data_IF_238339780902
#
_entry.id   IF_238339780902
#
_cell.length_a   1.000
_cell.length_b   1.000
_cell.length_c   1.000
_cell.angle_alpha   90.00
_cell.angle_beta   90.00
_cell.angle_gamma   90.00
#
_symmetry.space_group_name_H-M   'P 1'
#
loop_
_entity.id
_entity.type
_entity.pdbx_description
1 polymer ?
#
# COMPACT_ATOMS: atom_id res chain seq x y z
N UNK A 1 3.67 18.34 -30.28
CA UNK A 1 5.67 18.56 -30.49
C UNK A 1 6.28 17.37 -29.77
N UNK A 2 6.76 16.05 -30.31
CA UNK A 2 7.34 15.80 -29.40
C UNK A 2 8.91 15.81 -29.07
N UNK A 3 9.00 15.53 -27.97
CA UNK A 3 10.35 16.29 -27.27
C UNK A 3 11.42 15.46 -27.69
N UNK A 4 12.76 15.80 -28.27
CA UNK A 4 13.48 14.88 -28.41
C UNK A 4 14.32 13.91 -27.56
N UNK A 5 14.89 12.62 -27.95
CA UNK A 5 14.97 11.66 -26.88
C UNK A 5 16.21 12.02 -26.07
N UNK A 6 17.33 12.81 -26.94
CA UNK A 6 18.60 13.32 -25.88
C UNK A 6 18.54 14.13 -25.17
N UNK A 7 17.27 15.28 -25.15
CA UNK A 7 16.78 15.97 -24.14
C UNK A 7 16.05 15.16 -23.32
N UNK A 8 15.02 13.97 -23.29
CA UNK A 8 14.54 13.36 -22.33
C UNK A 8 15.84 13.27 -21.37
N UNK A 9 16.53 12.64 -21.97
CA UNK A 9 17.64 11.72 -21.38
C UNK A 9 18.65 12.49 -20.41
N UNK A 10 19.09 13.73 -20.76
CA UNK A 10 19.60 15.00 -19.92
C UNK A 10 18.71 15.39 -19.18
N UNK A 11 17.41 15.39 -19.28
CA UNK A 11 16.54 15.76 -18.42
C UNK A 11 16.28 14.81 -17.07
N UNK A 12 16.89 13.34 -17.60
CA UNK A 12 16.65 12.20 -16.79
C UNK A 12 17.80 12.54 -15.48
N UNK A 13 18.68 12.75 -16.69
CA UNK A 13 20.39 12.86 -16.13
C UNK A 13 20.58 13.35 -14.73
N UNK A 14 19.49 14.83 -14.94
CA UNK A 14 19.84 15.62 -13.47
C UNK A 14 19.17 15.15 -12.14
N UNK A 15 18.22 14.06 -12.23
CA UNK A 15 17.91 13.41 -11.07
C UNK A 15 18.89 12.91 -10.30
N UNK A 16 18.16 13.53 -9.26
CA UNK A 16 19.43 13.13 -7.97
C UNK A 16 18.45 12.62 -6.34
N UNK A 17 18.58 12.81 -5.30
CA UNK A 17 18.41 11.91 -3.56
C UNK A 17 17.08 13.08 -3.51
N UNK A 18 17.49 14.11 -3.79
CA UNK A 18 16.52 15.16 -3.33
C UNK A 18 14.99 15.49 -3.95
N UNK A 19 13.93 15.76 -2.72
CA UNK A 19 12.62 15.76 -3.48
C UNK A 19 12.77 16.74 -4.02
N UNK A 20 13.28 17.80 -4.54
CA UNK A 20 13.13 19.19 -4.95
C UNK A 20 13.45 18.65 -6.55
N UNK A 21 14.28 17.74 -6.78
CA UNK A 21 15.04 17.04 -8.26
C UNK A 21 13.91 15.90 -8.24
N UNK A 22 13.61 15.23 -7.76
CA UNK A 22 12.65 14.34 -7.96
C UNK A 22 11.07 15.24 -8.26
N UNK A 23 10.65 15.63 -7.84
CA UNK A 23 9.11 16.37 -8.08
C UNK A 23 9.48 17.75 -9.49
N UNK A 24 10.82 18.22 -9.28
CA UNK A 24 10.99 18.94 -10.77
C UNK A 24 11.00 18.09 -12.11
N UNK A 25 11.42 16.77 -11.41
CA UNK A 25 11.69 16.03 -13.00
C UNK A 25 10.11 15.17 -13.31
N UNK A 26 9.17 15.31 -12.23
CA UNK A 26 8.40 14.35 -11.72
C UNK A 26 7.09 15.67 -12.81
N UNK A 27 7.07 16.33 -12.25
CA UNK A 27 6.55 17.69 -13.10
C UNK A 27 6.87 17.78 -14.42
N UNK A 28 7.50 18.10 -15.02
CA UNK A 28 8.10 17.92 -16.40
C UNK A 28 7.63 16.94 -17.16
N UNK A 29 7.88 15.67 -16.82
CA UNK A 29 7.59 14.16 -17.04
C UNK A 29 6.11 14.59 -17.58
N UNK A 30 4.93 14.68 -16.54
CA UNK A 30 3.50 15.67 -16.27
C UNK A 30 3.24 15.99 -17.26
N UNK A 31 4.21 17.28 -17.43
CA UNK A 31 3.59 17.86 -18.68
C UNK A 31 3.97 17.97 -20.04
N UNK A 32 4.78 16.06 -20.39
CA UNK A 32 5.19 15.56 -21.76
C UNK A 32 4.46 14.22 -21.44
N UNK A 33 3.22 14.10 -20.82
CA UNK A 33 2.28 12.62 -20.84
C UNK A 33 2.50 11.97 -22.03
N UNK A 34 1.93 12.53 -23.37
CA UNK A 34 1.45 12.10 -24.08
C UNK A 34 3.00 11.25 -24.63
N UNK A 35 3.94 12.12 -24.68
CA UNK A 35 5.85 11.25 -24.89
C UNK A 35 6.11 10.44 -24.02
N UNK A 36 4.63 10.01 -22.67
CA UNK A 36 5.34 9.40 -21.71
C UNK A 36 6.29 8.00 -21.99
N UNK A 37 5.47 7.23 -22.99
CA UNK A 37 6.17 6.06 -23.29
C UNK A 37 8.00 6.00 -23.80
N UNK A 38 8.08 7.23 -24.45
CA UNK A 38 9.78 7.56 -24.61
C UNK A 38 10.20 8.23 -23.46
N UNK A 39 9.79 8.47 -22.56
CA UNK A 39 10.36 9.35 -21.26
C UNK A 39 10.45 7.73 -20.19
N UNK A 40 9.51 7.04 -20.16
CA UNK A 40 9.81 5.32 -19.47
C UNK A 40 10.75 4.61 -20.33
N UNK A 41 10.73 4.85 -21.78
CA UNK A 41 12.31 4.40 -22.68
C UNK A 41 13.38 4.74 -21.69
N UNK A 42 13.46 6.05 -22.06
CA UNK A 42 15.05 6.58 -21.45
C UNK A 42 14.78 6.25 -19.45
N UNK A 43 14.16 6.47 -19.03
CA UNK A 43 14.23 5.91 -17.89
C UNK A 43 14.47 5.15 -17.30
N UNK A 44 14.35 3.95 -18.26
CA UNK A 44 14.54 2.24 -18.59
C UNK A 44 16.03 2.26 -18.75
N UNK A 45 16.54 3.01 -19.42
CA UNK A 45 17.72 3.50 -19.95
C UNK A 45 18.71 3.46 -18.87
N UNK A 46 18.48 4.53 -17.79
CA UNK A 46 18.95 5.04 -16.90
C UNK A 46 18.86 3.83 -15.72
N UNK A 47 17.76 3.41 -15.89
CA UNK A 47 18.10 2.20 -14.35
C UNK A 47 19.31 0.98 -14.64
N UNK A 48 19.37 0.65 -15.94
CA UNK A 48 20.02 -0.23 -16.72
C UNK A 48 21.45 0.36 -16.41
N UNK A 49 21.72 1.70 -16.96
CA UNK A 49 23.13 1.93 -17.09
C UNK A 49 24.06 1.41 -15.92
N UNK A 50 25.20 0.86 -16.18
CA UNK A 50 26.02 0.14 -14.78
C UNK A 50 26.63 1.44 -14.07
N UNK A 51 26.64 2.47 -14.78
CA UNK A 51 27.23 3.83 -13.99
C UNK A 51 26.38 4.19 -12.65
N UNK A 52 25.32 4.09 -13.43
CA UNK A 52 23.35 4.51 -12.63
C UNK A 52 23.92 4.14 -10.95
N UNK A 53 24.20 5.25 -9.90
CA UNK A 53 23.90 4.95 -8.22
C UNK A 53 22.83 4.12 -7.80
N UNK A 54 22.83 3.74 -7.36
CA UNK A 54 21.61 2.92 -5.98
C UNK A 54 20.60 3.56 -5.83
N UNK A 55 21.39 4.96 -5.26
CA UNK A 55 20.36 5.88 -4.98
C UNK A 55 19.55 6.75 -5.95
N UNK A 56 20.31 7.00 -7.35
CA UNK A 56 19.72 7.54 -8.40
C UNK A 56 18.31 6.80 -8.89
N UNK A 57 18.71 5.28 -9.12
CA UNK A 57 17.52 4.15 -9.34
C UNK A 57 16.51 3.98 -8.21
N UNK A 58 16.72 4.04 -6.54
CA UNK A 58 15.93 4.55 -6.21
C UNK A 58 14.55 5.67 -6.07
N UNK A 59 15.81 7.01 -6.91
CA UNK A 59 15.23 8.40 -7.14
C UNK A 59 13.93 7.93 -8.35
N UNK A 60 14.38 7.16 -9.34
CA UNK A 60 13.54 7.07 -10.27
C UNK A 60 12.40 6.41 -10.29
N UNK A 61 11.87 5.19 -9.28
CA UNK A 61 10.90 5.13 -8.77
C UNK A 61 10.06 6.39 -7.91
N UNK A 62 10.85 6.78 -7.10
CA UNK A 62 10.01 8.04 -6.54
C UNK A 62 9.14 9.08 -7.88
N UNK A 63 10.15 9.22 -9.30
CA UNK A 63 9.82 10.11 -9.76
C UNK A 63 8.42 9.78 -10.32
N UNK A 64 8.98 8.52 -10.93
CA UNK A 64 7.31 7.66 -11.30
C UNK A 64 6.09 7.66 -10.65
N UNK A 65 6.18 7.58 -9.15
CA UNK A 65 5.26 7.64 -8.36
C UNK A 65 4.98 9.05 -8.51
N UNK A 66 5.85 10.03 -8.39
CA UNK A 66 4.85 11.75 -8.73
C UNK A 66 4.35 11.87 -9.68
N UNK A 67 5.09 11.54 -10.76
CA UNK A 67 4.56 11.86 -12.07
C UNK A 67 3.00 11.04 -11.69
N UNK A 68 2.81 10.17 -11.44
CA UNK A 68 1.66 9.20 -11.27
C UNK A 68 0.46 10.27 -10.67
N UNK A 69 1.38 10.75 -9.11
CA UNK A 69 0.18 11.33 -8.72
C UNK A 69 -0.03 13.09 -9.34
N UNK A 70 0.98 13.39 -9.92
CA UNK A 70 0.87 15.10 -10.84
C UNK A 70 -0.43 14.60 -12.09
N UNK A 71 -0.13 13.61 -12.82
CA UNK A 71 -1.51 13.47 -13.71
C UNK A 71 -2.01 13.03 -12.39
N UNK A 72 -2.79 12.73 -11.79
CA UNK A 72 -4.28 12.38 -10.89
C UNK A 72 -4.66 13.51 -10.49
N UNK A 73 -4.22 14.86 -10.27
CA UNK A 73 -4.38 16.14 -10.16
C UNK A 73 -5.45 16.58 -10.72
N UNK A 74 -6.38 17.88 -10.90
CA UNK A 74 -7.02 18.48 -11.97
C UNK A 74 -6.32 19.08 -12.20
N UNK A 75 -6.20 19.13 -14.01
CA UNK A 75 -5.58 19.24 -14.64
C UNK A 75 -5.34 18.75 -16.06
N UNK A 76 -4.97 17.58 -16.02
CA UNK A 76 -4.51 16.35 -16.40
C UNK A 76 -5.31 16.29 -17.63
N UNK A 77 -5.20 15.34 -18.81
CA UNK A 77 -6.14 15.22 -19.51
C UNK A 77 -6.86 13.76 -19.10
N UNK A 78 -7.45 12.81 -19.47
CA UNK A 78 -7.87 11.26 -19.33
C UNK A 78 -7.07 10.51 -20.03
N UNK A 79 -6.72 11.12 -21.24
CA UNK A 79 -5.81 10.18 -21.88
C UNK A 79 -4.49 10.18 -22.03
N UNK A 80 -3.79 11.42 -21.18
CA UNK A 80 -2.67 11.69 -20.51
C UNK A 80 -2.24 10.24 -19.46
N UNK A 81 -3.59 10.74 -18.44
CA UNK A 81 -3.64 10.06 -17.19
C UNK A 81 -3.29 8.10 -17.79
N UNK A 82 -4.48 8.10 -18.88
CA UNK A 82 -4.11 6.52 -19.03
C UNK A 82 -2.73 6.13 -19.90
N UNK A 83 -2.00 7.43 -20.60
CA UNK A 83 -1.09 7.12 -21.44
C UNK A 83 0.04 6.61 -20.09
N UNK A 84 0.41 7.48 -19.35
CA UNK A 84 0.86 7.21 -18.67
C UNK A 84 1.09 5.71 -17.49
N UNK A 85 -0.18 5.45 -16.94
CA UNK A 85 -0.64 4.83 -16.41
C UNK A 85 -0.07 3.02 -17.10
N UNK A 86 -0.65 3.42 -18.59
CA UNK A 86 -0.32 2.35 -19.57
C UNK A 86 1.05 2.27 -19.32
N UNK A 87 2.20 2.66 -19.38
CA UNK A 87 4.06 2.86 -20.26
C UNK A 87 4.48 2.60 -18.81
N UNK A 88 3.44 2.80 -17.71
CA UNK A 88 4.30 2.87 -16.20
C UNK A 88 3.79 1.03 -16.30
N UNK A 89 2.60 0.50 -16.49
CA UNK A 89 1.96 -0.86 -16.11
C UNK A 89 3.12 -1.83 -16.78
N UNK A 90 3.45 -1.79 -18.28
CA UNK A 90 3.89 -2.15 -19.25
C UNK A 90 5.37 -2.62 -18.77
N UNK A 91 5.85 -1.27 -18.96
CA UNK A 91 7.81 -1.34 -19.09
C UNK A 91 8.39 -1.60 -17.44
N UNK A 92 7.49 -1.08 -16.62
CA UNK A 92 8.02 -1.15 -14.99
C UNK A 92 8.76 -2.73 -14.65
N UNK A 93 7.81 -3.64 -15.11
CA UNK A 93 8.13 -4.72 -14.21
C UNK A 93 9.38 -5.33 -15.71
N UNK A 94 9.46 -5.36 -16.61
CA UNK A 94 10.78 -6.02 -17.23
C UNK A 94 12.10 -5.17 -16.26
N UNK A 95 11.71 -3.63 -16.51
CA UNK A 95 13.09 -2.80 -15.62
C UNK A 95 13.53 -2.97 -13.85
N UNK A 96 12.08 -3.55 -13.42
CA UNK A 96 12.62 -4.22 -12.02
C UNK A 96 13.64 -5.11 -11.92
N UNK A 97 13.24 -6.53 -13.05
CA UNK A 97 13.27 -7.52 -12.94
C UNK A 97 15.02 -7.30 -13.31
N UNK A 98 15.31 -6.58 -14.39
CA UNK A 98 16.72 -6.43 -14.61
C UNK A 98 17.53 -5.78 -14.08
N UNK A 99 16.87 -4.86 -13.23
CA UNK A 99 17.75 -4.30 -11.90
C UNK A 99 18.30 -5.33 -10.77
N UNK A 100 17.21 -5.96 -10.69
CA UNK A 100 17.06 -6.83 -9.82
C UNK A 100 18.03 -8.29 -10.12
N UNK A 101 18.60 -8.41 -11.56
CA UNK A 101 19.40 -9.82 -11.43
C UNK A 101 20.66 -9.17 -11.65
N UNK A 102 20.96 -7.43 -11.91
CA UNK A 102 22.55 -7.59 -11.92
C UNK A 102 23.27 -8.30 -10.53
N UNK A 103 24.58 -8.32 -11.24
CA UNK A 103 25.76 -9.21 -10.38
C UNK A 103 25.65 -7.74 -9.01
N UNK A 104 25.84 -8.49 -7.84
CA UNK A 104 25.80 -7.60 -6.42
C UNK A 104 24.29 -6.93 -5.84
N UNK A 105 23.21 -7.73 -6.07
CA UNK A 105 22.07 -7.21 -5.73
C UNK A 105 22.00 -6.61 -3.96
N UNK A 106 22.76 -7.58 -3.15
CA UNK A 106 22.95 -6.63 -2.47
C UNK A 106 23.83 -4.86 -2.23
N UNK A 107 24.05 -4.64 -3.39
CA UNK A 107 24.06 -3.43 -3.45
C UNK A 107 23.24 -2.35 -3.85
N UNK A 108 21.52 -3.04 -4.14
CA UNK A 108 20.99 -2.73 -4.58
C UNK A 108 19.73 -1.81 -3.37
N UNK A 109 20.29 -2.08 -2.20
CA UNK A 109 19.20 -1.96 -0.97
C UNK A 109 18.19 -0.99 -0.98
N UNK A 110 18.74 0.65 -1.57
CA UNK A 110 17.80 1.68 -1.95
C UNK A 110 17.10 1.52 -3.04
N UNK A 111 16.75 0.87 -3.74
CA UNK A 111 16.29 0.68 -5.11
C UNK A 111 14.88 -0.16 -4.45
N UNK A 112 15.47 -1.51 -3.55
CA UNK A 112 14.61 -2.59 -3.43
C UNK A 112 13.68 -1.76 -2.36
N UNK A 113 14.36 -1.31 -1.19
CA UNK A 113 13.40 -0.24 -0.15
C UNK A 113 12.69 0.84 -0.69
N UNK A 114 13.08 1.60 -1.93
CA UNK A 114 12.27 2.40 -2.49
C UNK A 114 10.92 1.76 -3.53
N UNK A 115 11.48 0.71 -3.79
CA UNK A 115 10.31 -0.37 -4.43
C UNK A 115 9.51 -0.75 -3.60
N UNK A 116 9.77 -1.58 -2.63
CA UNK A 116 8.63 -1.85 -1.35
C UNK A 116 7.88 -0.89 -0.78
N UNK A 117 8.40 0.68 -0.79
CA UNK A 117 7.41 2.19 -0.47
C UNK A 117 6.93 2.65 -1.22
N UNK A 118 7.09 2.31 -2.49
CA UNK A 118 6.14 2.96 -3.96
C UNK A 118 5.03 1.73 -3.85
N UNK A 119 5.60 0.45 -4.26
CA UNK A 119 3.99 -0.65 -4.14
C UNK A 119 3.15 -0.22 -3.07
N UNK A 120 3.87 -0.24 -1.58
CA UNK A 120 2.88 -0.26 -0.78
C UNK A 120 1.83 1.33 -0.87
N UNK A 121 2.69 2.49 -1.47
CA UNK A 121 1.63 3.42 -1.99
C UNK A 121 0.60 3.32 -2.77
N UNK A 122 1.21 2.72 -4.09
CA UNK A 122 0.37 2.45 -5.35
C UNK A 122 -0.68 1.50 -4.42
N UNK A 123 -0.81 0.81 -3.99
CA UNK A 123 -1.65 -0.63 -3.06
C UNK A 123 -2.67 0.48 -2.49
N UNK A 124 -2.25 1.33 -1.47
CA UNK A 124 -2.89 2.14 -0.67
C UNK A 124 -3.94 2.60 -1.84
N UNK A 125 -3.44 3.73 -3.40
CA UNK A 125 -4.24 4.30 -3.30
C UNK A 125 -4.39 3.97 -5.01
N UNK A 126 -4.91 1.95 -4.69
CA UNK A 126 -5.49 1.28 -5.60
C UNK A 126 -5.15 1.97 -6.71
N UNK A 127 -4.17 2.18 -7.51
CA UNK A 127 -3.55 2.70 -8.88
C UNK A 127 -3.22 1.75 -9.64
N UNK A 128 -2.92 0.42 -9.28
CA UNK A 128 -2.72 -0.47 -10.25
C UNK A 128 -3.02 -2.01 -10.12
N UNK A 129 -3.58 -2.96 -11.01
CA UNK A 129 -4.48 -4.20 -10.28
C UNK A 129 -3.83 -5.25 -9.10
N UNK A 130 -3.66 -5.69 -8.41
CA UNK A 130 -3.46 -6.36 -7.10
C UNK A 130 -2.91 -7.56 -7.41
N UNK A 131 -3.09 -8.03 -8.44
CA UNK A 131 -2.00 -8.85 -8.86
C UNK A 131 -0.65 -8.35 -9.67
N UNK A 132 -0.61 -7.68 -10.30
CA UNK A 132 0.18 -6.34 -10.63
C UNK A 132 1.47 -5.99 -9.66
N UNK A 133 0.59 -5.44 -8.71
CA UNK A 133 1.72 -5.34 -7.67
C UNK A 133 2.05 -6.34 -6.99
N UNK A 134 1.79 -7.48 -6.85
CA UNK A 134 1.63 -8.79 -6.05
C UNK A 134 3.23 -9.32 -7.09
N UNK A 135 2.98 -9.61 -8.04
CA UNK A 135 3.88 -9.87 -9.15
C UNK A 135 5.18 -9.20 -8.87
N UNK A 136 5.22 -7.65 -8.42
CA UNK A 136 5.93 -6.95 -8.21
C UNK A 136 6.69 -7.16 -6.82
N UNK A 137 6.23 -7.36 -6.16
CA UNK A 137 6.18 -8.00 -4.33
C UNK A 137 6.65 -9.16 -4.58
N UNK A 138 6.61 -9.91 -4.99
CA UNK A 138 7.31 -11.14 -5.10
C UNK A 138 8.89 -11.02 -5.97
N UNK A 139 8.79 -10.39 -7.29
CA UNK A 139 10.45 -10.14 -7.10
C UNK A 139 11.34 -9.22 -6.34
N UNK A 140 10.81 -8.24 -5.67
CA UNK A 140 11.57 -7.59 -4.62
C UNK A 140 12.08 -8.64 -3.47
N UNK A 141 10.95 -9.59 -2.93
CA UNK A 141 11.08 -10.17 -1.78
C UNK A 141 12.05 -11.42 -2.23
N UNK A 142 12.23 -11.91 -3.64
CA UNK A 142 13.38 -12.89 -3.74
C UNK A 142 14.50 -12.13 -3.49
N UNK A 143 14.48 -10.81 -4.15
CA UNK A 143 15.54 -9.88 -3.99
C UNK A 143 16.55 -9.70 -2.25
N UNK A 144 15.53 -9.38 -1.51
CA UNK A 144 15.82 -9.24 -0.30
C UNK A 144 16.19 -10.39 0.56
N UNK A 145 15.91 -11.69 0.01
CA UNK A 145 16.28 -13.31 0.46
C UNK A 145 17.91 -13.09 0.72
N UNK A 146 18.87 -13.28 1.47
CA UNK A 146 19.94 -13.33 0.93
C UNK A 146 20.26 -14.56 1.32
N UNK A 147 21.16 -15.47 0.52
CA UNK A 147 21.41 -16.53 0.45
C UNK A 147 21.58 -16.90 1.57
N UNK A 148 21.19 -17.78 2.35
CA UNK A 148 21.62 -18.33 3.77
C UNK A 148 23.36 -19.05 3.63
N UNK A 149 24.42 -17.96 4.25
CA UNK A 149 25.19 -18.20 4.73
C UNK A 149 25.42 -17.91 6.33
N UNK A 150 25.90 -18.98 6.09
CA UNK A 150 26.09 -19.77 7.89
C UNK A 150 26.86 -19.57 8.66
N UNK A 151 26.90 -18.25 8.75
CA UNK A 151 27.85 -17.32 10.19
C UNK A 151 27.50 -16.32 10.34
N UNK A 152 26.75 -16.08 11.45
CA UNK A 152 25.63 -15.53 12.30
C UNK A 152 26.89 -13.92 12.12
N UNK A 153 26.59 -13.11 11.66
CA UNK A 153 26.62 -11.73 12.48
C UNK A 153 25.19 -10.97 12.47
N UNK A 154 24.46 -10.60 13.42
CA UNK A 154 22.98 -9.70 13.08
C UNK A 154 22.93 -8.60 12.55
N UNK A 155 21.61 -8.30 11.86
CA UNK A 155 21.39 -7.14 11.72
C UNK A 155 20.24 -6.35 12.10
N UNK A 156 20.45 -6.24 13.57
CA UNK A 156 19.22 -5.82 13.98
C UNK A 156 18.19 -5.01 13.59
N UNK A 157 19.13 -3.67 13.12
CA UNK A 157 17.81 -2.47 12.88
C UNK A 157 17.30 -2.90 11.32
N UNK A 158 17.44 -3.01 9.91
CA UNK A 158 16.58 -3.56 9.20
C UNK A 158 16.13 -4.88 9.16
N UNK A 159 16.16 -5.81 10.57
CA UNK A 159 15.53 -7.25 11.23
C UNK A 159 14.28 -6.43 11.01
N UNK A 160 13.85 -5.27 12.46
CA UNK A 160 12.60 -4.84 12.83
C UNK A 160 11.54 -4.03 11.66
N UNK A 161 12.34 -4.04 10.51
CA UNK A 161 11.27 -3.05 9.52
C UNK A 161 11.02 -4.71 8.55
N UNK A 162 11.20 -5.51 8.37
CA UNK A 162 10.82 -6.70 7.71
C UNK A 162 10.56 -7.38 8.83
N UNK A 163 10.44 -7.48 10.22
CA UNK A 163 9.60 -8.09 11.50
C UNK A 163 8.31 -7.10 11.31
N UNK A 164 8.61 -5.74 11.33
CA UNK A 164 7.09 -5.13 11.37
C UNK A 164 6.28 -5.55 9.89
N UNK A 165 6.95 -5.39 8.99
CA UNK A 165 6.29 -5.61 7.84
C UNK A 165 5.66 -6.94 7.53
N UNK A 166 6.36 -8.00 7.99
CA UNK A 166 5.91 -9.17 8.30
C UNK A 166 4.95 -9.55 9.09
N UNK A 167 4.58 -8.81 10.45
CA UNK A 167 3.75 -8.51 11.04
C UNK A 167 2.39 -8.13 10.54
N UNK A 168 2.84 -7.19 9.85
CA UNK A 168 1.82 -6.45 8.77
C UNK A 168 0.71 -7.34 8.18
N UNK A 169 1.55 -7.74 7.33
CA UNK A 169 0.93 -9.42 6.64
C UNK A 169 0.55 -10.11 7.27
N UNK A 170 0.50 -10.56 8.31
CA UNK A 170 0.27 -11.45 9.17
C UNK A 170 -1.12 -11.27 9.74
N UNK A 171 -1.69 -9.60 10.36
CA UNK A 171 -2.59 -9.55 10.29
C UNK A 171 -3.22 -8.75 9.42
N UNK A 172 -3.20 -8.78 8.06
CA UNK A 172 -3.82 -8.77 6.79
C UNK A 172 -4.45 -9.93 6.60
N UNK A 173 -3.64 -10.70 6.76
CA UNK A 173 -4.06 -12.42 6.35
C UNK A 173 -4.80 -12.74 7.69
N UNK A 174 -4.58 -12.43 8.63
CA UNK A 174 -5.63 -12.58 9.71
C UNK A 174 -7.35 -12.19 9.69
N UNK A 175 -7.23 -10.69 9.48
CA UNK A 175 -8.43 -9.86 8.99
C UNK A 175 -9.11 -10.50 8.08
N UNK A 176 -8.66 -10.87 6.55
CA UNK A 176 -9.44 -11.99 5.47
C UNK A 176 -9.96 -13.15 5.89
N UNK A 177 -8.75 -13.80 6.74
CA UNK A 177 -9.26 -14.41 7.20
C UNK A 177 -11.15 -14.82 8.19
N UNK A 178 -10.52 -13.86 9.00
CA UNK A 178 -11.84 -13.16 9.68
C UNK A 178 -13.18 -13.05 8.89
N UNK A 179 -12.87 -12.11 8.01
CA UNK A 179 -14.30 -11.91 7.48
C UNK A 179 -14.57 -12.71 6.80
N UNK A 180 -13.94 -13.79 6.24
CA UNK A 180 -14.37 -14.52 5.20
C UNK A 180 -15.24 -15.88 6.78
N UNK A 181 -14.34 -16.04 8.14
CA UNK A 181 -15.14 -16.35 8.54
C UNK A 181 -16.39 -15.63 9.77
N UNK A 182 -16.83 -14.72 9.24
CA UNK A 182 -18.01 -13.50 9.76
C UNK A 182 -19.06 -14.09 8.78
N UNK A 183 -18.32 -13.89 7.65
CA UNK A 183 -19.68 -14.02 6.20
C UNK A 183 -20.08 -15.43 6.09
N UNK A 184 -19.04 -16.58 6.15
CA UNK A 184 -20.00 -18.06 6.59
C UNK A 184 -20.86 -18.26 8.16
N UNK A 185 -20.08 -17.42 8.13
CA UNK A 185 -21.17 -17.55 10.11
C UNK A 185 -22.58 -16.52 10.16
N UNK A 186 -22.48 -15.61 9.21
CA UNK A 186 -24.01 -15.00 8.39
C UNK A 186 -24.70 -15.87 7.71
N UNK A 187 -23.69 -16.38 6.74
CA UNK A 187 -24.70 -16.92 5.98
C UNK A 187 -25.05 -18.76 6.04
N UNK A 188 -24.63 -19.35 7.80
CA UNK A 188 -24.92 -20.24 8.11
C UNK A 188 -25.91 -20.09 8.94
N UNK A 189 -26.31 -19.15 9.55
CA UNK A 189 -27.25 -18.37 9.98
C UNK A 189 -28.62 -18.17 9.59
N UNK A 190 -28.35 -17.91 8.46
CA UNK A 190 -29.60 -17.64 7.48
C UNK A 190 -30.08 -18.79 6.14
N UNK A 191 -29.20 -20.01 6.33
CA UNK A 191 -29.63 -21.53 5.44
C UNK A 191 -29.22 -21.94 6.88
N UNK A 192 -30.37 -22.62 6.98
CA UNK A 192 -30.51 -23.84 7.87
C UNK A 192 -29.61 -25.04 7.51
N UNK A 193 -28.64 -25.29 8.15
CA UNK A 193 -27.98 -26.57 7.97
C UNK A 193 -26.72 -26.65 7.36
N UNK A 194 -26.61 -26.47 5.92
CA UNK A 194 -25.47 -27.04 4.86
C UNK A 194 -24.27 -26.28 5.16
N UNK A 195 -23.98 -24.75 5.83
CA UNK A 195 -22.87 -24.13 5.74
C UNK A 195 -22.00 -24.38 7.26
N UNK A 196 -22.46 -25.58 8.08
CA UNK A 196 -22.04 -25.62 9.21
C UNK A 196 -20.41 -25.79 9.11
N UNK A 197 -20.05 -26.75 7.56
CA UNK A 197 -18.69 -27.45 7.50
C UNK A 197 -18.02 -26.58 7.15
N UNK A 198 -18.40 -25.15 6.82
CA UNK A 198 -17.63 -24.20 5.99
C UNK A 198 -17.13 -23.21 7.08
N UNK A 199 -18.52 -22.84 8.02
CA UNK A 199 -18.17 -22.06 9.03
C UNK A 199 -16.89 -22.88 9.66
N UNK A 200 -16.99 -24.19 10.25
CA UNK A 200 -15.85 -24.55 11.30
C UNK A 200 -14.45 -25.31 10.10
N UNK A 201 -14.27 -24.86 8.98
CA UNK A 201 -13.43 -24.52 8.40
C UNK A 201 -12.49 -23.23 8.12
N UNK A 202 -13.28 -22.48 7.79
CA UNK A 202 -13.24 -21.36 8.14
C UNK A 202 -12.43 -19.95 9.44
N UNK A 203 -13.43 -21.24 9.97
CA UNK A 203 -12.77 -20.39 12.18
C UNK A 203 -11.68 -21.46 12.13
N UNK A 204 -11.45 -22.37 11.72
CA UNK A 204 -9.91 -23.20 11.99
C UNK A 204 -8.84 -22.34 11.45
N UNK A 205 -9.23 -22.01 10.14
CA UNK A 205 -8.33 -20.81 8.90
C UNK A 205 -7.93 -19.53 9.73
N UNK A 206 -9.05 -18.91 10.37
CA UNK A 206 -8.61 -17.55 11.34
C UNK A 206 -8.17 -18.06 12.54
N UNK A 207 -8.70 -19.06 13.52
CA UNK A 207 -7.90 -19.64 14.28
C UNK A 207 -5.97 -19.98 14.22
N UNK A 208 -5.69 -20.63 13.24
CA UNK A 208 -4.49 -20.80 12.82
C UNK A 208 -3.59 -19.53 11.96
N UNK A 209 -4.58 -18.55 11.65
CA UNK A 209 -3.61 -17.14 11.01
C UNK A 209 -3.63 -16.37 12.81
N UNK A 210 -4.42 -16.38 13.45
CA UNK A 210 -4.28 -15.93 14.73
C UNK A 210 -3.09 -16.64 15.47
N UNK A 211 -2.64 -17.96 15.69
CA UNK A 211 -1.31 -18.48 15.86
C UNK A 211 -0.36 -18.03 15.20
N UNK A 212 -0.10 -17.89 14.25
CA UNK A 212 1.21 -17.72 13.11
C UNK A 212 1.71 -16.14 13.99
N UNK A 213 0.54 -14.88 13.26
CA UNK A 213 0.49 -13.70 14.23
C UNK A 213 1.06 -13.53 15.69
N UNK A 214 0.40 -14.29 16.54
CA UNK A 214 0.96 -13.74 18.01
C UNK A 214 2.60 -15.14 18.05
N UNK A 215 2.81 -15.69 17.31
CA UNK A 215 3.90 -16.51 17.09
C UNK A 215 5.01 -15.16 16.85
N UNK A 216 4.69 -14.59 15.49
CA UNK A 216 5.42 -13.74 15.27
C UNK A 216 5.40 -12.21 16.05
N UNK A 217 4.48 -12.09 16.73
CA UNK A 217 4.56 -10.57 17.09
C UNK A 217 5.41 -10.86 18.69
N UNK A 218 5.27 -12.15 19.24
CA UNK A 218 6.68 -12.47 20.74
C UNK A 218 7.71 -12.80 20.29
N UNK A 219 8.37 -13.32 18.76
CA UNK A 219 9.45 -13.28 18.48
C UNK A 219 10.08 -11.99 18.12
N UNK A 220 9.26 -11.01 17.95
CA UNK A 220 10.22 -9.82 17.53
C UNK A 220 10.23 -8.48 17.81
N UNK A 221 9.20 -8.50 18.97
CA UNK A 221 8.72 -7.20 19.59
C UNK A 221 9.32 -6.96 20.92
N UNK A 222 10.28 -5.79 21.05
CA UNK A 222 10.70 -5.35 22.58
C UNK A 222 10.07 -4.54 23.64
N UNK A 223 8.68 -4.13 22.49
CA UNK A 223 7.66 -3.56 23.34
C UNK A 223 6.43 -4.24 22.50
N UNK A 224 6.04 -5.00 22.44
CA UNK A 224 5.00 -5.82 21.76
C UNK A 224 3.45 -6.25 22.77
N UNK A 225 3.96 -5.55 23.85
CA UNK A 225 2.29 -5.26 24.84
C UNK A 225 1.26 -5.11 24.33
N UNK A 226 0.79 -4.17 23.32
CA UNK A 226 -0.37 -3.64 22.71
C UNK A 226 -0.67 -4.97 22.44
N UNK A 227 0.41 -5.01 21.01
CA UNK A 227 -0.31 -5.90 20.11
C UNK A 227 -0.57 -7.28 20.57
N UNK A 228 0.25 -7.77 21.59
CA UNK A 228 -0.27 -8.88 22.65
C UNK A 228 -1.95 -8.70 22.88
N UNK A 229 -1.73 -7.78 23.88
CA UNK A 229 -3.11 -7.98 23.75
C UNK A 229 -4.26 -7.38 23.21
N UNK A 230 -4.19 -6.99 22.06
CA UNK A 230 -4.92 -6.94 20.51
C UNK A 230 -5.05 -8.65 20.68
N UNK A 231 -3.91 -9.01 20.30
CA UNK A 231 -4.09 -10.63 19.76
C UNK A 231 -4.66 -11.67 20.82
N UNK A 232 -4.45 -11.21 21.96
CA UNK A 232 -5.99 -11.74 23.29
C UNK A 232 -7.35 -11.41 23.20
N UNK A 233 -6.99 -10.47 23.01
CA UNK A 233 -8.47 -9.73 22.25
C UNK A 233 -9.37 -9.93 20.90
N UNK A 234 -8.65 -10.14 20.20
CA UNK A 234 -8.81 -11.02 19.24
C UNK A 234 -9.69 -12.81 19.33
N UNK A 235 -8.45 -13.36 19.78
CA UNK A 235 -8.39 -14.51 20.73
C UNK A 235 -9.95 -14.80 21.37
N UNK A 236 -10.45 -13.84 22.24
CA UNK A 236 -11.51 -13.92 23.03
C UNK A 236 -12.74 -13.36 22.33
N UNK A 237 -12.62 -12.78 21.14
CA UNK A 237 -13.85 -12.53 20.21
C UNK A 237 -14.20 -14.21 19.34
N UNK A 238 -13.10 -14.83 18.97
CA UNK A 238 -13.31 -16.01 18.22
C UNK A 238 -13.63 -16.74 19.08
N UNK A 239 -13.20 -17.14 20.38
CA UNK A 239 -13.73 -17.97 21.56
C UNK A 239 -15.17 -17.40 22.13
N UNK A 240 -15.70 -16.37 21.26
CA UNK A 240 -17.20 -15.65 21.29
C UNK A 240 -17.89 -15.48 22.71
N UNK A 241 -16.26 -15.27 23.66
CA UNK A 241 -16.85 -14.47 25.28
C UNK A 241 -16.77 -12.92 25.20
N UNK A 242 -16.97 -12.40 24.05
CA UNK A 242 -17.14 -10.89 23.87
C UNK A 242 -18.64 -10.36 23.76
N UNK A 243 -19.33 -11.77 23.63
CA UNK A 243 -21.05 -11.88 23.38
C UNK A 243 -21.98 -11.87 24.48
N UNK A 244 -21.62 -11.25 26.27
CA UNK A 244 -22.12 -10.99 26.96
C UNK A 244 -22.02 -9.25 27.53
N UNK A 245 -21.89 -8.58 26.72
CA UNK A 245 -22.65 -7.21 27.28
C UNK A 245 -23.62 -6.26 25.86
N UNK A 246 -24.58 -7.48 25.99
CA UNK A 246 -25.72 -6.86 25.03
C UNK A 246 -27.35 -7.18 24.86
N UNK A 247 -27.57 -8.31 26.17
CA UNK A 247 -28.82 -8.32 26.20
C UNK A 247 -29.39 -7.55 27.45
N UNK A 248 -30.82 -7.69 27.59
CA UNK A 248 -31.54 -7.05 28.46
C UNK A 248 -31.27 -5.62 28.60
N UNK A 249 -31.87 -4.49 28.31
CA UNK A 249 -33.33 -4.85 28.61
C UNK A 249 -33.95 -3.67 27.64
N UNK A 250 -35.74 -4.80 27.44
CA UNK A 250 -36.28 -3.79 26.82
C UNK A 250 -37.92 -4.02 27.56
N UNK A 251 -38.19 -2.86 28.36
CA UNK A 251 -39.73 -2.78 28.82
C UNK A 251 -40.04 -1.98 29.83
N UNK A 252 -39.87 -0.50 29.39
CA UNK A 252 -40.86 0.10 29.79
C UNK A 252 -41.11 2.34 29.39
N UNK A 253 -41.89 1.65 28.44
CA UNK A 253 -43.57 2.40 28.31
C UNK A 253 -43.11 3.69 29.12
N UNK A 254 -43.59 4.94 28.91
CA UNK A 254 -43.99 6.00 29.43
C UNK A 254 -44.65 7.10 28.04
N UNK A 255 -45.92 7.05 28.19
CA UNK A 255 -46.30 7.93 26.47
C UNK A 255 -46.06 9.28 27.25
N UNK A 256 -46.45 9.92 26.20
CA UNK A 256 -47.19 11.65 25.86
C UNK A 256 -45.78 12.58 26.78
N UNK A 257 -45.51 14.09 25.42
CA UNK A 257 -46.96 14.55 25.00
C UNK A 257 -46.09 15.63 23.97
N UNK A 258 -46.94 15.83 22.84
CA UNK A 258 -46.25 16.97 21.59
C UNK A 258 -46.52 18.54 22.58
N UNK A 259 -45.62 18.96 21.58
CA UNK A 259 -46.07 20.66 21.54
C UNK A 259 -45.08 20.97 20.13
N UNK A 260 -45.41 21.40 19.07
CA UNK A 260 -44.94 22.03 18.43
C UNK A 260 -44.73 23.61 18.43
N UNK A 261 -43.84 24.54 17.82
CA UNK A 261 -43.93 25.99 17.20
C UNK A 261 -42.29 26.35 17.43
N UNK A 262 -42.19 27.20 16.55
CA UNK A 262 -42.62 27.39 15.05
C UNK A 262 -41.14 28.73 14.10
N UNK A 263 -41.28 28.98 12.69
CA UNK A 263 -40.00 29.02 11.78
C UNK A 263 -40.06 30.93 12.71
N UNK A 264 -38.66 31.17 11.75
CA UNK A 264 -38.53 32.44 11.43
C UNK A 264 -36.96 32.68 11.51
N UNK A 265 -36.38 33.00 10.74
CA UNK A 265 -36.14 34.03 9.25
C UNK A 265 -35.04 33.68 8.71
N UNK A 266 -35.06 34.12 7.28
CA UNK A 266 -34.13 34.33 6.23
C UNK A 266 -32.86 35.68 6.10
N UNK A 267 -32.09 35.67 6.95
CA UNK A 267 -31.23 35.70 5.34
C UNK A 267 -29.89 37.11 5.49
N UNK A 268 -29.26 37.39 4.52
CA UNK A 268 -27.72 37.09 4.06
C UNK A 268 -26.52 37.71 4.16
N UNK A 269 -25.61 37.47 3.65
CA UNK A 269 -24.57 38.19 3.15
C UNK A 269 -22.93 38.97 4.16
N UNK A 270 -22.18 38.25 4.04
CA UNK A 270 -21.15 39.07 3.83
C UNK A 270 -19.83 38.26 3.26
N UNK A 271 -19.09 38.80 1.36
CA UNK A 271 -18.66 38.54 1.14
C UNK A 271 -17.16 38.68 1.86
N UNK A 272 -16.16 37.91 1.91
CA UNK A 272 -14.73 38.15 2.05
C UNK A 272 -14.11 37.54 1.18
N UNK A 273 -13.94 37.59 -0.34
CA UNK A 273 -13.13 37.75 -1.35
C UNK A 273 -11.98 38.46 -1.10
N UNK A 274 -10.99 38.29 -0.40
CA UNK A 274 -9.66 39.50 -0.09
C UNK A 274 -8.19 38.61 -0.86
N UNK A 275 -8.72 39.31 -2.18
CA UNK A 275 -7.27 40.02 -2.71
C UNK A 275 -6.08 39.47 -2.45
N UNK A 276 -4.96 38.20 -3.09
CA UNK A 276 -3.52 38.51 -3.33
C UNK A 276 -3.29 38.30 -4.44
N UNK A 277 -3.10 39.62 -5.35
CA UNK A 277 -1.92 39.68 -6.51
C UNK A 277 -0.54 38.77 -6.46
#
# INVERSE_FOLDING_TARGET
>A
MMVDVGRIAQRIDLVGSSSGSIVSLATWCALHAYDFDTIMGCIGDKLKADVTSDTTRASLLYVLHEVLLTCATRGVSQESQRTVLTAVSRKLPNYVEWVLQKPQVEAHRSFIAGLGKVLVWWDLLNMFPQAWIQSLRQKQQQAESPSQTPNGVSPASTSMLSSLQHVVQLMNRYEDAKQQWKTCRLAANNSGGDNVNDVTTTEGHTRRALITLREAVESHSVDGASLSQWCDQQWRELEGQDMEVAKVDNGASWMMKTEVKSEAKMSPEEDILGSFY
#
